data_IF_968398258662
#
_entry.id   IF_968398258662
#
_cell.length_a   1.000
_cell.length_b   1.000
_cell.length_c   1.000
_cell.angle_alpha   90.00
_cell.angle_beta   90.00
_cell.angle_gamma   90.00
#
_symmetry.space_group_name_H-M   'P 1'
#
loop_
_entity.id
_entity.type
_entity.pdbx_description
1 polymer ?
#
# COMPACT_ATOMS: atom_id res chain seq x y z
N UNK A 1 23.98 6.79 -13.30
CA UNK A 1 23.16 7.95 -14.19
C UNK A 1 22.08 8.01 -13.60
N UNK A 2 21.18 8.78 -12.74
CA UNK A 2 20.51 8.51 -12.41
C UNK A 2 18.64 8.19 -12.98
N UNK A 3 18.39 7.20 -12.13
CA UNK A 3 17.16 6.31 -13.30
C UNK A 3 15.87 6.82 -12.99
N UNK A 4 14.75 6.89 -13.68
CA UNK A 4 13.47 7.95 -13.55
C UNK A 4 12.96 8.07 -12.52
N UNK A 5 13.08 6.98 -11.38
CA UNK A 5 12.12 6.56 -9.90
C UNK A 5 13.20 7.60 -9.26
N UNK A 6 14.90 7.53 -9.57
CA UNK A 6 15.83 8.48 -8.63
C UNK A 6 15.52 9.47 -8.99
N UNK A 7 15.23 10.20 -10.28
CA UNK A 7 15.11 11.70 -10.46
C UNK A 7 13.91 11.73 -9.78
N UNK A 8 12.14 11.17 -9.60
CA UNK A 8 11.19 11.32 -9.34
C UNK A 8 11.91 11.76 -7.98
N UNK A 9 12.48 10.59 -7.28
CA UNK A 9 12.20 11.16 -5.88
C UNK A 9 13.37 12.51 -5.41
N UNK A 10 14.47 12.45 -6.05
CA UNK A 10 15.38 13.85 -6.36
C UNK A 10 14.43 15.13 -6.52
N UNK A 11 14.03 15.21 -7.47
CA UNK A 11 12.69 16.66 -7.95
C UNK A 11 12.13 16.81 -7.12
N UNK A 12 11.47 16.30 -6.48
CA UNK A 12 10.23 16.52 -5.40
C UNK A 12 10.49 15.83 -4.37
N UNK A 13 10.90 15.02 -3.72
CA UNK A 13 11.77 14.93 -2.51
C UNK A 13 12.44 15.69 -1.41
N UNK A 14 11.90 16.77 -1.85
CA UNK A 14 11.76 17.71 -0.79
C UNK A 14 11.84 17.23 0.87
N UNK A 15 12.71 17.30 1.65
CA UNK A 15 12.88 16.74 2.80
C UNK A 15 11.10 16.77 3.57
N UNK A 16 10.93 15.61 3.69
CA UNK A 16 9.70 15.45 4.92
C UNK A 16 8.96 16.44 5.71
N UNK A 17 9.79 17.65 5.33
CA UNK A 17 9.54 18.42 7.08
C UNK A 17 9.00 19.62 6.65
N UNK A 18 8.59 19.54 5.24
CA UNK A 18 7.43 20.97 4.97
C UNK A 18 5.94 20.23 4.36
N UNK A 19 5.39 19.01 5.02
CA UNK A 19 3.85 18.95 4.46
C UNK A 19 3.76 19.48 6.25
N UNK A 20 3.62 20.80 6.34
CA UNK A 20 2.23 21.68 6.82
C UNK A 20 0.99 20.89 6.10
N UNK A 21 0.13 20.19 6.64
CA UNK A 21 -1.11 19.70 6.84
C UNK A 21 -2.06 20.70 6.65
N UNK A 22 -1.60 22.13 6.63
CA UNK A 22 -2.37 23.19 6.76
C UNK A 22 -3.12 23.62 5.08
N UNK A 23 -2.77 23.32 4.02
CA UNK A 23 -3.23 24.18 2.67
C UNK A 23 -3.96 23.16 1.93
N UNK A 24 -4.27 21.62 2.17
CA UNK A 24 -4.87 20.99 1.67
C UNK A 24 -6.65 20.66 2.37
N UNK A 25 -7.15 21.84 3.24
CA UNK A 25 -8.68 21.87 3.93
C UNK A 25 -9.77 23.06 3.61
N UNK A 26 -8.93 23.74 2.60
CA UNK A 26 -9.80 24.91 2.92
C UNK A 26 -10.81 24.80 1.46
N UNK A 27 -10.46 23.76 0.68
CA UNK A 27 -11.84 23.77 -0.58
C UNK A 27 -12.51 22.33 -0.29
N UNK A 28 -13.23 22.73 0.28
CA UNK A 28 -14.94 22.12 0.30
C UNK A 28 -16.06 22.63 1.69
N UNK A 29 -15.79 24.05 1.84
CA UNK A 29 -17.04 24.63 2.23
C UNK A 29 -18.39 24.31 1.81
N UNK A 30 -19.10 23.32 2.06
CA UNK A 30 -20.37 22.68 1.86
C UNK A 30 -20.64 22.12 2.91
N UNK A 31 -21.24 22.78 4.09
CA UNK A 31 -21.31 22.18 5.40
C UNK A 31 -23.00 21.63 5.25
N UNK A 32 -22.42 20.40 5.35
CA UNK A 32 -23.65 19.38 5.57
C UNK A 32 -23.95 19.01 6.57
N UNK A 33 -24.94 20.20 7.15
CA UNK A 33 -25.88 19.64 8.17
C UNK A 33 -26.05 18.20 8.48
N UNK A 34 -25.21 17.22 9.12
CA UNK A 34 -24.97 16.35 9.71
C UNK A 34 -25.99 16.40 11.45
N UNK A 35 -26.98 15.87 10.94
CA UNK A 35 -27.61 15.68 12.71
C UNK A 35 -26.68 15.03 13.11
N UNK A 36 -25.58 15.10 13.63
CA UNK A 36 -24.83 13.87 15.05
C UNK A 36 -26.35 13.80 15.36
N UNK A 37 -26.69 12.67 15.91
CA UNK A 37 -27.55 11.67 16.51
C UNK A 37 -26.31 11.57 17.73
N UNK A 38 -26.51 12.51 18.77
CA UNK A 38 -25.45 12.29 20.06
C UNK A 38 -24.56 11.20 20.33
N UNK A 39 -23.59 10.85 20.91
CA UNK A 39 -22.61 9.62 20.78
C UNK A 39 -23.16 9.59 22.25
N UNK A 40 -24.05 9.53 22.92
CA UNK A 40 -24.57 9.49 24.64
C UNK A 40 -23.39 8.29 24.82
N UNK A 41 -23.54 7.24 23.89
CA UNK A 41 -22.79 5.88 24.55
C UNK A 41 -21.03 5.93 24.53
N UNK A 42 -20.52 6.76 23.67
CA UNK A 42 -18.93 7.59 23.48
C UNK A 42 -18.21 8.21 24.62
N UNK A 43 -19.13 9.31 25.27
CA UNK A 43 -18.64 9.68 26.35
C UNK A 43 -19.24 9.28 27.93
N UNK A 44 -20.00 8.58 27.15
CA UNK A 44 -20.10 7.79 28.79
C UNK A 44 -18.74 6.73 29.33
N UNK A 45 -18.23 6.35 28.06
CA UNK A 45 -17.40 5.22 27.82
C UNK A 45 -15.97 5.84 28.24
N UNK A 46 -15.46 7.02 27.65
CA UNK A 46 -14.78 7.79 27.83
C UNK A 46 -14.36 8.05 29.48
N UNK A 47 -15.35 8.68 30.21
CA UNK A 47 -15.54 8.87 30.94
C UNK A 47 -15.03 7.51 32.01
N UNK A 48 -15.61 6.52 31.74
CA UNK A 48 -14.88 5.27 32.08
C UNK A 48 -13.97 4.73 32.14
N UNK A 49 -13.25 5.25 31.27
CA UNK A 49 -11.85 5.25 31.38
C UNK A 49 -10.85 5.99 31.71
N UNK A 50 -11.05 7.36 32.67
CA UNK A 50 -10.68 8.40 33.70
C UNK A 50 -10.61 7.74 34.96
N UNK A 51 -12.49 7.01 35.03
CA UNK A 51 -12.69 6.71 36.36
C UNK A 51 -12.09 5.14 36.86
N UNK A 52 -11.59 4.30 35.74
CA UNK A 52 -11.03 3.27 35.92
C UNK A 52 -9.33 3.00 36.41
N UNK A 53 -9.30 3.67 37.66
CA UNK A 53 -7.57 3.69 38.32
C UNK A 53 -7.38 2.21 38.53
N UNK A 54 -7.81 1.38 38.43
CA UNK A 54 -7.34 0.08 38.47
C UNK A 54 -6.10 -0.30 38.06
N UNK A 55 -5.28 -0.50 38.79
CA UNK A 55 -3.90 -1.33 38.11
C UNK A 55 -4.21 -2.50 37.46
N UNK A 56 -3.09 -2.35 36.34
CA UNK A 56 -2.98 -4.28 35.70
C UNK A 56 -2.88 -5.37 36.47
N UNK A 57 -2.40 -5.35 37.38
CA UNK A 57 -2.18 -6.15 38.40
C UNK A 57 -3.13 -6.32 39.39
N UNK A 58 -4.41 -5.25 39.66
CA UNK A 58 -5.69 -5.60 40.20
C UNK A 58 -6.22 -6.06 39.29
N UNK A 59 -6.62 -5.73 38.09
CA UNK A 59 -6.95 -6.62 36.89
C UNK A 59 -7.02 -8.03 37.14
N UNK A 60 -5.93 -8.35 36.73
CA UNK A 60 -5.08 -9.70 36.55
C UNK A 60 -5.60 -10.32 38.01
N UNK A 61 -5.68 -9.70 39.22
CA UNK A 61 -6.40 -10.77 39.91
C UNK A 61 -7.78 -10.81 39.77
N UNK A 62 -8.57 -10.07 40.06
CA UNK A 62 -9.73 -10.35 39.89
C UNK A 62 -10.22 -11.51 38.68
N UNK A 63 -9.32 -11.35 37.36
CA UNK A 63 -10.00 -12.13 36.49
C UNK A 63 -9.09 -13.85 36.79
N UNK A 64 -8.17 -13.98 37.57
CA UNK A 64 -7.52 -15.15 38.05
C UNK A 64 -9.02 -15.72 39.57
N UNK A 65 -9.55 -14.74 39.59
CA UNK A 65 -10.23 -15.45 40.80
C UNK A 65 -11.83 -15.65 39.85
N UNK A 66 -12.52 -15.10 39.14
CA UNK A 66 -13.33 -15.54 38.34
C UNK A 66 -13.54 -16.89 37.09
N UNK A 67 -12.15 -17.05 36.81
CA UNK A 67 -11.45 -17.83 35.99
C UNK A 67 -11.45 -19.46 36.55
N UNK A 68 -12.73 -19.92 36.09
CA UNK A 68 -12.21 -21.56 36.35
C UNK A 68 -11.25 -22.22 35.53
N UNK A 69 -10.48 -22.02 34.95
CA UNK A 69 -9.44 -22.45 34.05
C UNK A 69 -8.34 -23.46 35.29
N UNK A 70 -8.26 -24.17 34.23
CA UNK A 70 -7.08 -25.60 34.47
C UNK A 70 -5.80 -24.33 34.72
N UNK A 71 -5.21 -25.06 35.29
CA UNK A 71 -3.41 -24.52 35.22
C UNK A 71 -2.80 -24.46 34.40
N UNK A 72 -3.17 -24.99 33.06
CA UNK A 72 -1.95 -24.49 31.92
C UNK A 72 -2.72 -23.34 31.02
N UNK A 73 -4.41 -22.83 31.38
CA UNK A 73 -4.99 -21.30 31.19
C UNK A 73 -4.68 -20.50 31.67
N UNK A 74 -3.93 -20.89 32.91
CA UNK A 74 -4.12 -19.51 34.12
C UNK A 74 -3.07 -19.63 33.65
N UNK A 75 -1.66 -20.28 33.80
CA UNK A 75 -0.26 -19.60 33.35
C UNK A 75 -0.31 -19.38 31.75
N UNK A 76 -1.06 -19.65 30.98
CA UNK A 76 -1.77 -18.59 29.65
C UNK A 76 -1.96 -17.15 29.84
N UNK A 77 -2.70 -16.99 30.99
CA UNK A 77 -3.56 -15.79 31.09
C UNK A 77 -2.23 -14.81 31.83
N UNK A 78 -1.51 -15.37 32.63
CA UNK A 78 -0.53 -14.87 33.52
C UNK A 78 0.43 -14.36 32.60
N UNK A 79 1.06 -15.55 31.46
CA UNK A 79 1.84 -14.53 30.59
C UNK A 79 1.38 -13.61 29.85
N UNK A 80 -0.17 -13.37 29.27
CA UNK A 80 -0.51 -12.32 28.75
C UNK A 80 -0.65 -11.20 29.24
N UNK A 81 -0.76 -11.01 30.58
CA UNK A 81 -0.52 -10.02 30.99
C UNK A 81 0.46 -9.36 31.39
N UNK A 82 1.36 -10.29 31.59
CA UNK A 82 2.81 -9.81 31.97
C UNK A 82 3.40 -9.26 30.35
N UNK A 83 2.76 -9.45 29.10
CA UNK A 83 3.43 -8.59 28.37
C UNK A 83 2.65 -7.79 28.00
N UNK A 84 1.02 -7.88 28.31
CA UNK A 84 0.40 -6.37 28.38
C UNK A 84 1.25 -5.22 29.01
N UNK A 85 1.38 -5.40 30.55
CA UNK A 85 1.86 -4.88 31.09
C UNK A 85 3.80 -4.23 30.93
N UNK A 86 4.38 -4.98 30.21
CA UNK A 86 5.52 -4.36 29.81
C UNK A 86 5.17 -3.13 28.66
N UNK A 87 4.72 -3.39 27.95
CA UNK A 87 4.05 -2.37 27.02
C UNK A 87 3.48 -0.61 27.67
N UNK A 88 4.18 0.55 27.27
CA UNK A 88 3.47 1.38 28.39
C UNK A 88 2.73 1.59 27.98
N UNK A 89 1.36 3.13 28.59
CA UNK A 89 0.48 3.68 27.87
C UNK A 89 1.22 4.70 26.75
N UNK A 90 0.36 4.43 25.97
CA UNK A 90 0.62 5.52 24.78
C UNK A 90 0.10 6.59 25.44
N UNK A 91 0.87 8.12 24.72
CA UNK A 91 0.41 9.36 24.83
C UNK A 91 -0.33 9.71 23.95
N UNK A 92 -1.69 10.41 23.70
CA UNK A 92 -2.05 11.54 22.83
C UNK A 92 -1.14 11.89 21.43
N UNK A 93 0.10 12.75 22.15
CA UNK A 93 1.32 12.52 21.11
C UNK A 93 1.74 11.57 20.30
N UNK A 94 2.07 10.40 20.77
CA UNK A 94 2.78 9.08 20.36
C UNK A 94 1.35 8.45 19.56
N UNK A 95 -0.18 8.62 19.71
CA UNK A 95 -1.42 7.88 18.86
C UNK A 95 -1.26 8.91 17.84
N UNK A 96 -0.88 9.89 17.25
CA UNK A 96 -0.76 10.85 16.35
C UNK A 96 0.14 10.23 15.22
N UNK A 97 1.75 10.32 16.37
CA UNK A 97 3.01 10.09 15.37
C UNK A 97 2.52 8.36 14.89
N UNK A 98 1.91 7.49 15.97
CA UNK A 98 1.40 6.38 15.13
C UNK A 98 0.78 6.38 13.77
N UNK A 99 -0.29 7.02 13.94
CA UNK A 99 -1.32 7.24 12.82
C UNK A 99 -0.79 8.06 11.64
N UNK A 100 0.61 8.83 11.51
CA UNK A 100 1.01 9.14 10.84
C UNK A 100 1.84 8.28 10.44
N UNK A 101 2.53 7.54 11.03
CA UNK A 101 3.63 6.79 10.29
C UNK A 101 2.90 5.40 9.22
N UNK A 102 1.68 5.22 9.41
CA UNK A 102 0.30 4.39 9.20
C UNK A 102 0.10 5.13 8.13
N UNK A 103 -0.28 5.99 7.82
CA UNK A 103 -0.42 6.83 6.89
C UNK A 103 0.63 7.17 5.78
N UNK A 104 2.21 7.63 6.22
CA UNK A 104 2.96 7.28 5.30
C UNK A 104 3.77 6.03 4.45
N UNK A 105 3.18 4.96 5.36
CA UNK A 105 3.38 3.46 4.80
C UNK A 105 2.59 3.58 3.72
N UNK A 106 1.28 3.63 4.09
CA UNK A 106 -0.06 3.75 3.32
C UNK A 106 0.74 4.53 1.54
N UNK A 107 0.50 5.92 2.08
CA UNK A 107 0.99 6.76 0.85
C UNK A 107 2.44 6.41 0.05
N UNK A 108 3.61 5.44 0.44
CA UNK A 108 4.38 4.73 0.03
C UNK A 108 3.66 3.96 -0.83
N UNK A 109 2.79 2.88 -0.71
CA UNK A 109 2.57 1.88 -1.53
C UNK A 109 2.03 2.55 -2.60
N UNK A 110 0.92 3.62 -2.35
CA UNK A 110 0.64 4.57 -3.37
C UNK A 110 0.58 5.15 -4.67
N UNK A 111 2.32 5.65 -4.10
CA UNK A 111 3.00 6.41 -5.02
C UNK A 111 3.68 4.68 -5.90
N UNK A 112 3.93 3.95 -5.04
CA UNK A 112 4.64 2.94 -5.96
C UNK A 112 3.94 2.67 -6.97
N UNK A 113 2.59 1.89 -6.51
CA UNK A 113 1.36 1.56 -7.61
C UNK A 113 0.81 2.79 -8.41
N UNK A 114 0.68 3.74 -8.06
CA UNK A 114 0.74 4.96 -9.38
C UNK A 114 2.01 5.53 -10.44
N UNK A 115 3.27 4.95 -10.24
CA UNK A 115 4.16 5.59 -10.98
C UNK A 115 4.47 4.11 -11.60
N UNK A 116 3.89 2.77 -11.13
CA UNK A 116 4.55 1.55 -12.04
C UNK A 116 3.46 1.75 -13.40
N UNK A 117 4.37 1.59 -14.55
CA UNK A 117 3.32 1.34 -16.00
C UNK A 117 2.35 0.40 -15.95
N UNK A 118 2.30 -1.10 -15.50
CA UNK A 118 1.73 -1.94 -15.20
C UNK A 118 0.74 -1.36 -14.83
N UNK A 119 0.60 -0.92 -13.61
CA UNK A 119 -0.76 -0.43 -13.14
C UNK A 119 -1.59 0.60 -13.83
N UNK A 120 -0.86 1.39 -14.61
CA UNK A 120 -1.48 2.95 -15.12
C UNK A 120 -2.17 2.02 -16.71
N UNK A 121 -0.97 1.06 -17.02
CA UNK A 121 -2.09 0.32 -17.95
C UNK A 121 -3.16 -0.39 -18.16
N UNK A 122 -3.44 -1.07 -16.50
CA UNK A 122 -4.53 -1.77 -16.23
C UNK A 122 -5.32 -0.60 -15.74
N UNK A 123 -5.41 0.34 -15.28
CA UNK A 123 -6.43 1.51 -14.94
C UNK A 123 -6.93 1.68 -16.38
N UNK A 124 -5.81 2.05 -17.48
CA UNK A 124 -6.38 2.54 -18.89
C UNK A 124 -7.33 1.57 -19.86
N UNK A 125 -7.22 0.58 -19.18
CA UNK A 125 -7.75 -0.78 -19.58
C UNK A 125 -9.07 -1.08 -18.75
N UNK A 126 -9.26 -0.59 -18.17
CA UNK A 126 -10.56 -0.77 -17.04
C UNK A 126 -12.24 0.45 -17.70
N UNK A 127 -11.14 1.87 -18.13
CA UNK A 127 -11.58 2.52 -19.37
C UNK A 127 -13.04 1.86 -20.14
N UNK A 128 -12.80 1.00 -20.40
CA UNK A 128 -13.53 0.67 -21.64
C UNK A 128 -14.69 -0.04 -20.95
N UNK A 129 -14.48 -1.61 -19.95
CA UNK A 129 -15.56 -1.89 -19.43
C UNK A 129 -16.32 -0.64 -18.16
N UNK A 130 -15.92 0.06 -17.65
CA UNK A 130 -16.45 0.96 -17.17
C UNK A 130 -17.24 2.00 -18.01
N UNK A 131 -17.36 2.35 -19.14
CA UNK A 131 -18.18 2.59 -20.00
C UNK A 131 -19.18 1.89 -20.54
N UNK A 132 -18.71 0.39 -20.93
CA UNK A 132 -19.97 -0.48 -21.08
C UNK A 132 -21.30 -0.76 -20.15
N UNK A 133 -20.33 -0.53 -19.34
CA UNK A 133 -21.01 -0.83 -17.42
C UNK A 133 -21.27 -2.50 -17.82
N UNK A 134 -19.89 -3.09 -17.66
CA UNK A 134 -19.68 -4.51 -17.85
C UNK A 134 -19.08 -4.99 -16.21
N UNK A 135 -18.17 -3.91 -15.75
CA UNK A 135 -17.79 -3.98 -14.50
C UNK A 135 -18.13 -2.91 -13.75
N UNK A 136 -18.70 -3.13 -12.21
CA UNK A 136 -18.79 -1.95 -11.54
C UNK A 136 -17.89 -1.61 -10.91
N UNK A 137 -18.48 0.27 -11.11
CA UNK A 137 -17.76 0.41 -10.01
C UNK A 137 -16.64 0.41 -8.70
N UNK A 138 -17.44 0.22 -8.31
CA UNK A 138 -16.87 -0.21 -6.28
C UNK A 138 -15.81 -1.45 -6.87
N UNK A 139 -15.82 -2.16 -7.41
CA UNK A 139 -15.01 -3.47 -8.45
C UNK A 139 -13.64 -3.10 -7.75
N UNK A 140 -13.78 -1.77 -8.25
CA UNK A 140 -11.86 -1.14 -8.44
C UNK A 140 -11.90 0.63 -7.54
N UNK A 141 -12.97 1.26 -7.48
CA UNK A 141 -12.96 2.36 -6.54
C UNK A 141 -13.56 2.19 -5.55
N UNK A 142 -13.30 2.63 -4.46
CA UNK A 142 -13.95 2.75 -3.12
C UNK A 142 -14.69 3.89 -3.15
N UNK A 143 -16.21 3.61 -2.90
CA UNK A 143 -17.37 4.43 -2.79
C UNK A 143 -17.54 4.86 -1.31
N UNK A 144 -17.24 4.95 -0.12
CA UNK A 144 -17.51 4.82 1.06
C UNK A 144 -18.33 6.35 0.89
N UNK A 145 -19.19 6.09 1.81
CA UNK A 145 -20.69 7.66 1.76
C UNK A 145 -20.58 8.13 0.46
N UNK A 146 -20.72 7.47 -0.13
CA UNK A 146 -21.52 8.18 -1.63
C UNK A 146 -22.75 7.87 -1.52
N UNK A 147 -23.77 8.61 -2.18
CA UNK A 147 -25.31 7.98 -2.12
C UNK A 147 -25.36 7.59 -3.57
N UNK A 148 -26.23 6.66 -3.86
CA UNK A 148 -26.73 6.15 -4.73
C UNK A 148 -26.78 7.15 -6.60
N UNK A 149 -26.81 8.05 -5.90
CA UNK A 149 -27.23 9.28 -7.24
C UNK A 149 -26.04 9.78 -7.71
N UNK A 150 -25.06 9.63 -6.72
CA UNK A 150 -23.75 10.37 -7.13
C UNK A 150 -22.79 9.51 -7.68
N UNK A 151 -23.09 8.10 -7.94
CA UNK A 151 -22.48 7.08 -8.56
C UNK A 151 -22.11 7.18 -10.03
N UNK A 152 -22.97 7.42 -10.61
CA UNK A 152 -22.89 7.77 -11.94
C UNK A 152 -22.16 9.23 -12.40
N UNK A 153 -21.99 10.01 -11.22
CA UNK A 153 -21.27 11.27 -11.36
C UNK A 153 -19.80 11.49 -11.12
N UNK A 154 -19.61 10.18 -9.87
CA UNK A 154 -18.27 9.77 -9.83
C UNK A 154 -18.14 8.87 -10.80
N UNK A 155 -18.20 7.79 -11.30
CA UNK A 155 -18.06 7.30 -12.75
C UNK A 155 -17.81 8.04 -14.09
N UNK A 156 -18.39 8.96 -14.13
CA UNK A 156 -17.77 10.03 -15.13
C UNK A 156 -16.78 10.90 -15.05
N UNK A 157 -16.48 11.26 -13.61
CA UNK A 157 -15.45 12.05 -13.02
C UNK A 157 -14.16 10.84 -13.39
N UNK A 158 -14.82 9.09 -12.73
CA UNK A 158 -13.21 8.62 -12.76
C UNK A 158 -12.71 8.35 -14.15
N UNK A 159 -13.94 8.02 -15.46
CA UNK A 159 -13.93 7.83 -16.34
C UNK A 159 -13.01 9.02 -17.24
N UNK A 160 -13.18 10.60 -16.82
CA UNK A 160 -12.65 11.62 -17.38
C UNK A 160 -11.23 11.59 -16.50
N UNK A 161 -10.73 11.55 -15.64
CA UNK A 161 -9.66 11.13 -14.82
C UNK A 161 -8.83 10.27 -15.41
N UNK A 162 -9.23 9.15 -15.70
CA UNK A 162 -8.83 8.08 -16.43
C UNK A 162 -8.33 8.68 -17.76
N UNK A 163 -8.81 8.99 -18.92
CA UNK A 163 -8.01 9.51 -20.12
C UNK A 163 -7.66 10.94 -19.57
N UNK A 164 -7.52 11.39 -19.14
CA UNK A 164 -6.08 12.39 -18.32
C UNK A 164 -4.79 11.56 -18.19
N UNK A 165 -5.18 10.41 -17.47
CA UNK A 165 -3.99 9.44 -17.21
C UNK A 165 -3.10 8.98 -18.56
N UNK A 166 -4.40 9.01 -19.68
CA UNK A 166 -3.84 7.96 -20.78
C UNK A 166 -3.14 8.64 -21.15
N UNK A 167 -3.72 10.24 -21.82
CA UNK A 167 -3.00 11.11 -22.14
C UNK A 167 -1.96 11.64 -21.83
N UNK A 168 -1.51 11.84 -20.19
CA UNK A 168 -0.35 11.85 -19.74
C UNK A 168 0.97 10.92 -20.23
N UNK A 169 0.53 9.61 -20.03
CA UNK A 169 1.27 8.44 -20.35
C UNK A 169 1.53 7.95 -21.37
N UNK A 170 1.34 8.41 -22.59
CA UNK A 170 1.02 8.78 -24.07
C UNK A 170 1.91 9.53 -24.33
N UNK A 171 2.04 10.85 -23.56
CA UNK A 171 3.15 11.78 -23.65
C UNK A 171 4.39 11.45 -23.29
N UNK A 172 4.59 10.78 -22.01
CA UNK A 172 5.43 10.01 -21.29
C UNK A 172 6.31 8.66 -21.96
N UNK A 173 5.59 8.14 -23.26
CA UNK A 173 5.86 7.46 -23.45
C UNK A 173 7.13 7.99 -25.01
N UNK A 174 6.08 8.85 -25.23
CA UNK A 174 7.20 9.78 -26.93
C UNK A 174 8.21 10.27 -26.12
N UNK A 175 8.54 10.73 -24.67
CA UNK A 175 9.41 11.64 -24.35
C UNK A 175 10.44 10.48 -23.83
N UNK A 176 10.43 9.73 -23.61
CA UNK A 176 11.38 8.03 -22.99
C UNK A 176 11.72 7.56 -24.80
N UNK A 177 11.39 7.65 -25.57
CA UNK A 177 11.56 7.38 -26.93
C UNK A 177 12.39 8.52 -27.36
N UNK A 178 12.32 9.82 -27.20
CA UNK A 178 13.12 10.72 -27.81
C UNK A 178 14.54 10.50 -26.72
N UNK A 179 14.25 10.17 -25.14
CA UNK A 179 15.53 10.14 -24.02
C UNK A 179 16.37 8.72 -24.38
N UNK A 180 15.52 7.34 -25.20
CA UNK A 180 16.60 6.47 -25.35
C UNK A 180 17.05 6.60 -26.61
N UNK A 181 16.46 7.55 -27.69
CA UNK A 181 17.69 7.72 -28.76
C UNK A 181 18.93 8.73 -29.04
N UNK A 182 18.93 9.65 -27.66
CA UNK A 182 19.64 10.50 -27.30
C UNK A 182 20.66 9.73 -26.77
N UNK A 183 22.12 10.12 -27.07
CA UNK A 183 23.25 9.30 -26.80
C UNK A 183 23.17 9.89 -25.12
N UNK A 184 24.07 8.36 -24.27
CA UNK A 184 24.27 8.61 -23.09
C UNK A 184 24.95 10.04 -22.09
N UNK A 185 25.95 10.52 -22.91
CA UNK A 185 26.88 11.99 -22.91
C UNK A 185 26.61 12.85 -22.98
N UNK A 186 25.27 13.09 -23.97
CA UNK A 186 24.45 14.15 -24.28
C UNK A 186 24.07 15.18 -22.91
N UNK A 187 24.23 16.29 -22.86
CA UNK A 187 24.15 17.61 -22.05
C UNK A 187 22.66 17.69 -22.03
N UNK A 188 21.86 17.48 -22.82
CA UNK A 188 20.40 17.26 -23.24
C UNK A 188 19.57 16.28 -22.84
N UNK A 189 20.44 15.54 -22.32
CA UNK A 189 19.29 14.05 -21.55
C UNK A 189 18.89 14.46 -20.27
N UNK A 190 19.87 15.40 -19.44
CA UNK A 190 19.32 15.39 -18.11
C UNK A 190 17.79 16.04 -18.27
N UNK A 191 17.72 17.01 -19.77
CA UNK A 191 16.87 18.24 -19.47
C UNK A 191 15.07 17.13 -19.62
N UNK A 192 15.84 16.19 -20.86
CA UNK A 192 14.64 15.63 -21.46
C UNK A 192 14.08 14.58 -19.92
N UNK A 193 15.54 14.00 -19.31
CA UNK A 193 14.68 13.12 -18.11
C UNK A 193 14.06 13.79 -17.00
N UNK A 194 14.65 15.31 -17.22
CA UNK A 194 13.52 16.12 -15.92
C UNK A 194 12.01 16.33 -16.40
N UNK A 195 11.96 16.63 -17.73
CA UNK A 195 10.93 16.75 -18.10
C UNK A 195 9.92 15.66 -18.37
N UNK A 196 10.53 14.04 -18.82
CA UNK A 196 9.98 12.78 -17.98
C UNK A 196 9.40 12.75 -16.74
N UNK A 197 10.14 13.02 -15.82
CA UNK A 197 9.72 12.76 -14.59
C UNK A 197 8.68 14.12 -13.90
N UNK A 198 8.79 14.96 -14.57
CA UNK A 198 7.39 15.76 -14.62
C UNK A 198 6.03 15.22 -14.59
N UNK A 199 6.18 14.85 -15.92
CA UNK A 199 4.96 14.43 -16.77
C UNK A 199 4.81 13.22 -15.94
N UNK A 200 5.48 12.13 -15.51
CA UNK A 200 5.30 11.31 -14.74
C UNK A 200 4.81 11.47 -13.43
N UNK A 201 5.05 12.23 -12.73
CA UNK A 201 4.54 12.98 -11.19
C UNK A 201 3.69 13.24 -11.65
N UNK A 202 2.82 14.11 -12.45
CA UNK A 202 1.71 14.66 -13.12
C UNK A 202 0.44 13.55 -12.97
N UNK A 203 1.08 12.19 -13.89
CA UNK A 203 0.03 11.18 -13.91
C UNK A 203 0.08 10.55 -12.82
N UNK A 204 1.10 10.52 -12.16
CA UNK A 204 0.83 9.96 -10.69
C UNK A 204 0.61 10.42 -9.53
N UNK A 205 0.42 11.59 -10.26
CA UNK A 205 -0.86 12.05 -8.56
C UNK A 205 -2.35 12.26 -9.39
N UNK A 206 -2.37 11.78 -10.61
CA UNK A 206 -4.05 11.85 -11.06
C UNK A 206 -4.22 10.54 -10.88
N UNK A 207 -3.50 9.45 -10.71
CA UNK A 207 -3.83 8.09 -10.79
C UNK A 207 -3.73 8.21 -8.91
N UNK A 208 -3.63 9.05 -8.14
CA UNK A 208 -3.67 8.87 -6.41
C UNK A 208 -4.91 9.12 -6.24
N UNK A 209 -5.31 10.51 -6.88
CA UNK A 209 -6.80 10.37 -6.97
C UNK A 209 -8.42 9.73 -6.81
N UNK A 210 -7.78 8.21 -7.16
CA UNK A 210 -8.50 7.27 -6.84
C UNK A 210 -8.50 6.55 -5.30
N UNK A 211 -9.18 6.37 -4.39
CA UNK A 211 -9.42 5.84 -3.51
C UNK A 211 -9.79 4.16 -4.09
N UNK A 212 -8.29 3.61 -4.12
CA UNK A 212 -8.54 2.29 -4.63
C UNK A 212 -8.90 1.28 -3.65
N UNK A 213 -10.19 0.23 -3.83
CA UNK A 213 -10.61 -0.81 -2.79
C UNK A 213 -9.64 -1.79 -2.44
N UNK A 214 -9.08 -2.14 -1.76
CA UNK A 214 -8.15 -2.98 -0.95
C UNK A 214 -7.81 -4.13 -1.75
N UNK A 215 -9.23 -4.98 -2.55
CA UNK A 215 -9.31 -6.11 -3.44
C UNK A 215 -8.67 -5.99 -4.54
N UNK A 216 -8.65 -4.11 -5.24
CA UNK A 216 -8.12 -3.89 -5.99
C UNK A 216 -6.47 -3.82 -5.92
N UNK A 217 -6.53 -3.11 -5.04
CA UNK A 217 -4.92 -2.74 -4.93
C UNK A 217 -4.13 -4.21 -4.82
N UNK A 218 -5.01 -4.93 -4.20
CA UNK A 218 -4.42 -6.24 -3.89
C UNK A 218 -4.01 -7.15 -5.24
N UNK A 219 -5.03 -7.01 -6.13
CA UNK A 219 -5.03 -7.24 -7.38
C UNK A 219 -4.35 -6.73 -8.19
N UNK A 220 -3.34 -5.58 -7.83
CA UNK A 220 -2.54 -4.13 -9.22
C UNK A 220 -1.14 -4.86 -8.33
N UNK A 221 -0.89 -5.33 -7.76
CA UNK A 221 0.31 -5.94 -6.41
C UNK A 221 0.62 -6.92 -7.40
N UNK A 222 -0.46 -8.16 -7.57
CA UNK A 222 -0.07 -9.47 -8.00
C UNK A 222 0.46 -8.99 -9.70
N UNK A 223 0.01 -8.45 -10.59
CA UNK A 223 0.15 -8.18 -11.87
C UNK A 223 1.44 -7.63 -11.88
N UNK A 224 2.41 -6.96 -10.56
CA UNK A 224 3.50 -6.38 -10.71
C UNK A 224 4.18 -7.36 -10.25
N UNK A 225 3.78 -8.08 -9.33
CA UNK A 225 4.49 -9.62 -9.02
C UNK A 225 4.44 -10.51 -10.23
N UNK A 226 3.43 -10.94 -11.07
CA UNK A 226 3.59 -11.50 -11.89
C UNK A 226 4.95 -11.31 -13.28
N UNK A 227 4.55 -9.85 -13.78
CA UNK A 227 5.36 -9.16 -14.41
C UNK A 227 7.21 -9.19 -13.64
N UNK A 228 7.08 -9.42 -12.44
CA UNK A 228 8.55 -9.20 -11.73
C UNK A 228 9.35 -10.53 -12.46
N UNK A 229 8.56 -12.01 -11.67
CA UNK A 229 8.79 -13.06 -12.25
C UNK A 229 9.22 -13.78 -13.45
N UNK A 230 8.05 -13.39 -14.48
CA UNK A 230 8.23 -13.39 -15.55
C UNK A 230 10.05 -13.11 -16.12
N UNK A 231 9.96 -11.25 -15.63
CA UNK A 231 11.53 -10.86 -16.21
C UNK A 231 12.22 -11.51 -15.44
N UNK A 232 12.29 -12.12 -14.32
CA UNK A 232 13.12 -13.03 -13.28
C UNK A 232 13.59 -13.84 -14.08
N UNK A 233 12.65 -15.13 -14.60
CA UNK A 233 12.81 -16.26 -15.71
C UNK A 233 13.04 -15.76 -16.81
N UNK A 234 12.95 -14.92 -17.21
CA UNK A 234 13.51 -14.74 -18.84
C UNK A 234 15.18 -14.19 -18.24
N UNK A 235 15.52 -13.33 -17.21
CA UNK A 235 17.31 -12.77 -16.99
C UNK A 235 17.69 -14.27 -16.99
N UNK A 236 17.04 -14.80 -16.13
CA UNK A 236 17.93 -16.55 -15.77
C UNK A 236 18.08 -17.19 -16.97
N UNK A 237 17.52 -17.36 -17.70
CA UNK A 237 17.51 -18.04 -19.07
C UNK A 237 18.20 -17.90 -20.14
N UNK A 238 18.76 -16.30 -20.03
CA UNK A 238 19.69 -15.74 -20.45
C UNK A 238 21.00 -15.72 -19.83
N UNK A 239 21.03 -15.57 -18.78
CA UNK A 239 22.27 -16.11 -17.65
C UNK A 239 23.14 -17.65 -18.06
N UNK A 240 21.61 -18.09 -18.30
CA UNK A 240 21.90 -20.15 -18.75
C UNK A 240 22.96 -20.16 -19.88
N UNK A 241 22.13 -19.60 -20.92
CA UNK A 241 22.34 -19.45 -22.40
C UNK A 241 23.76 -18.81 -22.13
N UNK A 242 24.44 -17.65 -21.90
CA UNK A 242 25.78 -17.05 -21.61
C UNK A 242 26.87 -18.07 -21.29
N UNK A 243 26.22 -18.55 -19.85
CA UNK A 243 27.10 -19.77 -18.77
C UNK A 243 27.55 -20.85 -19.83
N UNK A 244 26.43 -20.80 -20.69
CA UNK A 244 26.95 -21.88 -21.23
C UNK A 244 27.28 -21.86 -22.54
N UNK A 245 27.57 -20.54 -23.19
CA UNK A 245 28.17 -20.12 -24.41
C UNK A 245 29.73 -20.35 -23.68
N UNK A 246 30.04 -20.36 -22.38
CA UNK A 246 31.85 -19.98 -22.08
C UNK A 246 32.48 -21.41 -21.77
N UNK A 247 31.21 -22.50 -21.78
CA UNK A 247 31.56 -23.78 -21.42
C UNK A 247 31.93 -24.66 -22.61
N UNK A 248 31.03 -24.32 -23.78
CA UNK A 248 30.97 -24.62 -25.12
C UNK A 248 32.58 -24.92 -25.78
N UNK A 249 32.55 -26.34 -26.05
CA UNK A 249 34.17 -26.49 -27.27
C UNK A 249 33.47 -27.26 -28.44
N UNK A 250 33.24 -26.28 -29.65
CA UNK A 250 32.66 -26.92 -30.98
C UNK A 250 32.10 -26.04 -31.80
N UNK A 251 32.37 -25.88 -32.65
CA UNK A 251 31.67 -25.13 -33.52
C UNK A 251 30.08 -25.30 -34.23
N UNK A 252 29.66 -26.49 -33.96
CA UNK A 252 28.48 -26.77 -33.94
C UNK A 252 27.60 -26.35 -32.66
N UNK A 253 28.04 -26.79 -31.47
CA UNK A 253 27.42 -26.21 -30.12
C UNK A 253 27.64 -24.86 -29.84
N UNK A 254 28.41 -24.29 -30.37
CA UNK A 254 28.38 -22.97 -30.71
C UNK A 254 27.27 -22.01 -31.29
N UNK A 255 26.87 -22.65 -32.07
CA UNK A 255 26.18 -22.16 -32.96
C UNK A 255 24.44 -22.31 -32.64
N UNK A 256 24.81 -23.52 -31.92
CA UNK A 256 23.07 -23.28 -31.61
C UNK A 256 22.93 -22.79 -29.79
N UNK A 257 23.82 -22.79 -28.82
CA UNK A 257 24.42 -21.46 -27.55
C UNK A 257 23.52 -20.21 -28.26
N UNK A 258 24.33 -19.98 -29.46
CA UNK A 258 24.15 -18.25 -29.93
C UNK A 258 22.67 -18.27 -30.49
N UNK A 259 22.56 -19.09 -31.16
CA UNK A 259 21.10 -19.21 -31.98
C UNK A 259 20.10 -18.87 -30.21
N UNK A 260 20.09 -19.94 -29.05
CA UNK A 260 19.35 -19.84 -28.28
C UNK A 260 19.72 -18.74 -27.49
N UNK A 261 20.84 -17.85 -26.98
CA UNK A 261 20.98 -16.58 -26.38
C UNK A 261 20.42 -15.15 -27.19
N UNK A 262 20.31 -15.69 -28.73
CA UNK A 262 19.91 -14.43 -29.23
C UNK A 262 18.21 -14.52 -28.90
N UNK A 263 17.45 -15.70 -28.91
CA UNK A 263 16.01 -15.75 -28.60
C UNK A 263 16.19 -15.47 -27.12
N UNK A 264 16.38 -15.81 -26.49
CA UNK A 264 16.22 -15.64 -24.50
C UNK A 264 16.51 -14.13 -24.94
N UNK A 265 17.82 -13.35 -25.00
CA UNK A 265 17.71 -12.07 -25.44
C UNK A 265 16.51 -11.01 -25.97
N UNK A 266 15.88 -11.68 -27.19
CA UNK A 266 14.83 -11.11 -27.70
C UNK A 266 13.47 -11.20 -26.69
N UNK A 267 13.23 -12.07 -26.00
CA UNK A 267 12.14 -13.17 -24.99
C UNK A 267 12.04 -11.59 -23.82
N UNK A 268 13.17 -11.70 -23.15
CA UNK A 268 13.52 -10.47 -22.42
C UNK A 268 13.25 -9.14 -22.94
N UNK A 269 13.83 -8.74 -23.87
CA UNK A 269 13.36 -7.89 -24.25
C UNK A 269 12.25 -7.49 -24.86
N UNK A 270 11.35 -8.29 -25.26
CA UNK A 270 9.71 -8.33 -25.58
C UNK A 270 9.28 -8.02 -23.93
N UNK A 271 9.43 -8.78 -22.86
CA UNK A 271 8.86 -8.51 -21.74
C UNK A 271 8.84 -7.39 -21.46
N UNK A 272 10.82 -6.92 -21.26
CA UNK A 272 10.88 -5.30 -20.68
C UNK A 272 9.89 -4.35 -21.59
N UNK A 273 9.69 -4.00 -22.86
CA UNK A 273 8.81 -3.79 -23.05
C UNK A 273 7.61 -3.79 -23.23
N UNK A 274 6.57 -4.90 -22.84
CA UNK A 274 5.38 -5.63 -22.42
C UNK A 274 5.30 -4.67 -21.47
N UNK A 275 5.54 -4.96 -20.31
CA UNK A 275 5.93 -4.50 -18.67
C UNK A 275 6.01 -3.06 -18.53
N UNK A 276 6.49 -2.15 -19.38
CA UNK A 276 7.31 -0.98 -19.26
C UNK A 276 8.71 -0.83 -18.46
N UNK A 277 9.50 -1.98 -18.12
CA UNK A 277 10.34 -2.47 -17.02
C UNK A 277 11.74 -1.70 -17.75
N UNK A 278 11.70 -0.94 -18.41
CA UNK A 278 12.65 0.09 -18.76
C UNK A 278 12.78 1.43 -18.11
N UNK A 279 11.67 1.91 -18.19
CA UNK A 279 10.73 3.14 -17.30
C UNK A 279 10.88 3.11 -15.98
N UNK A 280 10.00 2.05 -15.22
CA UNK A 280 10.16 1.72 -13.90
C UNK A 280 10.12 0.25 -14.30
N UNK A 281 11.32 -0.27 -13.11
CA UNK A 281 12.24 -1.89 -12.90
C UNK A 281 10.84 -2.54 -12.09
N UNK A 282 9.74 -2.92 -12.04
CA UNK A 282 8.76 -3.95 -11.55
C UNK A 282 9.72 -4.56 -10.14
N UNK A 283 10.86 -4.68 -9.66
CA UNK A 283 11.12 -5.20 -8.84
C UNK A 283 11.51 -4.22 -8.03
N UNK A 284 11.52 -2.44 -8.00
CA UNK A 284 11.81 -1.51 -7.60
C UNK A 284 10.66 -1.01 -6.89
N UNK A 285 9.77 -1.54 -7.55
CA UNK A 285 7.80 -0.98 -7.14
C UNK A 285 7.67 -1.81 -6.35
N UNK A 286 8.00 -3.13 -6.13
CA UNK A 286 7.80 -4.18 -5.37
C UNK A 286 8.37 -3.90 -3.83
N UNK A 287 9.67 -3.40 -4.11
CA UNK A 287 11.06 -2.93 -2.95
C UNK A 287 10.02 -2.13 -1.87
N UNK A 288 9.39 -1.06 -2.76
CA UNK A 288 9.05 0.03 -2.41
C UNK A 288 7.49 -0.16 -1.88
N UNK A 289 6.95 -1.07 -2.19
CA UNK A 289 5.49 -1.73 -1.90
C UNK A 289 5.63 -2.21 -0.50
N UNK A 290 6.31 -3.22 -0.19
CA UNK A 290 6.89 -3.85 0.71
C UNK A 290 7.47 -3.17 2.04
N UNK A 291 8.22 -2.71 2.06
CA UNK A 291 8.77 -1.30 3.12
C UNK A 291 7.53 -0.27 2.83
N UNK A 292 6.68 0.18 2.12
CA UNK A 292 5.58 1.01 2.75
C UNK A 292 4.72 -0.10 3.74
N UNK A 293 4.53 -1.43 3.11
CA UNK A 293 3.57 -2.38 4.21
C UNK A 293 4.08 -2.81 4.97
N UNK A 294 5.35 -2.89 5.94
CA UNK A 294 6.23 -3.33 6.72
C UNK A 294 6.35 -2.26 8.20
N UNK A 295 6.28 -0.57 7.27
CA UNK A 295 6.14 0.48 7.68
C UNK A 295 4.87 0.44 8.75
N UNK A 296 3.52 0.47 7.75
CA UNK A 296 2.39 0.16 8.26
C UNK A 296 1.92 -0.47 9.53
N UNK A 297 2.39 -2.38 9.06
CA UNK A 297 2.02 -3.00 9.69
C UNK A 297 2.99 -2.73 11.05
N UNK A 298 3.82 -2.23 11.19
CA UNK A 298 4.58 -2.18 12.52
C UNK A 298 4.07 -1.15 12.93
N UNK A 299 3.09 -0.07 12.76
CA UNK A 299 3.14 1.24 13.39
C UNK A 299 1.30 0.96 14.16
N UNK A 300 0.10 0.04 12.93
CA UNK A 300 -0.18 -0.33 13.47
C UNK A 300 -0.76 -1.48 14.50
N UNK A 301 0.44 -2.32 14.22
CA UNK A 301 0.82 -3.44 15.63
C UNK A 301 1.38 -2.56 16.94
N UNK A 302 2.27 -1.67 16.95
CA UNK A 302 2.61 -0.82 18.25
C UNK A 302 1.48 0.08 18.66
N UNK A 303 0.11 0.46 18.30
CA UNK A 303 -0.71 1.07 18.17
C UNK A 303 -2.10 -0.25 18.93
N UNK A 304 -1.83 -1.04 18.31
CA UNK A 304 -2.63 -2.49 18.72
C UNK A 304 -2.40 -2.67 20.48
N UNK A 305 -0.89 -3.08 20.48
CA UNK A 305 0.02 -3.29 21.35
C UNK A 305 -0.50 -2.47 22.30
N UNK A 306 -0.89 -1.07 22.12
CA UNK A 306 -0.60 -0.11 23.41
C UNK A 306 -2.36 0.35 23.99
N UNK A 307 -2.95 -0.17 22.93
CA UNK A 307 -4.34 -0.49 23.18
C UNK A 307 -4.93 -1.95 23.79
N UNK A 308 -3.84 -2.62 24.06
CA UNK A 308 -4.53 -4.07 24.49
C UNK A 308 -5.29 -3.79 26.02
N UNK A 309 -4.65 -2.77 26.56
CA UNK A 309 -5.46 -2.53 28.08
C UNK A 309 -7.02 -2.10 27.83
N UNK A 310 -7.37 -1.55 27.00
CA UNK A 310 -8.80 -0.99 26.49
C UNK A 310 -9.64 -2.47 25.87
N UNK A 311 -8.96 -2.78 25.61
CA UNK A 311 -9.53 -4.49 24.60
C UNK A 311 -9.66 -5.02 26.35
N UNK A 312 -8.73 -5.74 26.72
CA UNK A 312 -9.25 -6.39 28.46
C UNK A 312 -10.32 -5.72 29.04
N UNK A 313 -10.28 -4.31 29.10
CA UNK A 313 -11.58 -3.75 29.99
C UNK A 313 -12.69 -3.81 29.30
N UNK A 314 -12.65 -4.29 27.82
CA UNK A 314 -13.93 -4.02 27.13
C UNK A 314 -14.53 -5.45 27.30
N UNK A 315 -13.73 -6.85 27.11
CA UNK A 315 -13.83 -8.60 27.20
C UNK A 315 -14.16 -8.79 28.86
N UNK A 316 -13.91 -7.90 29.49
CA UNK A 316 -14.55 -8.37 31.06
C UNK A 316 -15.59 -8.47 30.90
N UNK A 317 -16.16 -6.92 30.36
CA UNK A 317 -18.07 -6.99 30.35
C UNK A 317 -18.83 -7.71 29.80
N UNK A 318 -17.69 -8.63 28.73
CA UNK A 318 -18.88 -9.96 28.20
C UNK A 318 -18.65 -11.52 29.01
N UNK A 319 -17.19 -11.64 29.60
CA UNK A 319 -17.02 -12.76 30.82
C UNK A 319 -18.18 -13.52 31.18
N UNK A 320 -19.39 -13.46 31.18
CA UNK A 320 -20.76 -14.11 31.39
C UNK A 320 -21.46 -14.88 30.25
N UNK A 321 -20.64 -14.34 28.85
CA UNK A 321 -21.71 -15.04 28.04
C UNK A 321 -20.85 -16.46 27.84
N UNK A 322 -20.16 -17.11 28.77
CA UNK A 322 -19.80 -18.37 28.61
C UNK A 322 -18.42 -18.79 27.48
N UNK A 323 -17.75 -17.41 27.43
CA UNK A 323 -16.58 -17.68 25.95
C UNK A 323 -15.23 -17.51 27.23
N UNK A 324 -14.16 -18.37 27.21
CA UNK A 324 -12.78 -18.03 27.24
C UNK A 324 -12.53 -16.54 27.77
N UNK A 325 -11.91 -15.89 28.19
CA UNK A 325 -11.61 -14.54 28.24
C UNK A 325 -10.25 -14.13 27.36
N UNK A 326 -9.46 -15.17 26.84
CA UNK A 326 -8.70 -14.93 25.46
C UNK A 326 -9.32 -15.02 24.62
N UNK A 327 -10.29 -15.96 24.19
CA UNK A 327 -11.20 -15.83 22.77
C UNK A 327 -11.70 -14.34 22.94
N UNK A 328 -12.23 -13.79 23.79
CA UNK A 328 -12.90 -12.37 24.15
C UNK A 328 -11.94 -11.65 23.76
N UNK A 329 -10.52 -11.42 24.20
CA UNK A 329 -9.66 -10.61 24.11
C UNK A 329 -9.43 -10.40 22.58
N UNK A 330 -9.35 -11.57 22.04
CA UNK A 330 -8.95 -12.00 20.33
C UNK A 330 -9.89 -11.34 19.39
N UNK A 331 -10.72 -11.46 19.80
CA UNK A 331 -11.87 -11.12 18.96
C UNK A 331 -12.25 -9.54 19.20
N UNK A 332 -11.86 -8.68 20.11
CA UNK A 332 -11.58 -7.39 20.75
C UNK A 332 -10.48 -7.02 19.82
N UNK A 333 -9.88 -7.56 19.73
CA UNK A 333 -8.38 -7.51 19.14
C UNK A 333 -8.42 -7.39 17.57
N UNK A 334 -8.83 -8.31 17.11
CA UNK A 334 -9.59 -8.27 15.34
C UNK A 334 -10.21 -7.02 15.31
N UNK A 335 -11.75 -6.66 16.51
CA UNK A 335 -12.10 -5.69 16.29
C UNK A 335 -11.26 -3.96 16.07
N UNK A 336 -10.76 -4.15 17.01
CA UNK A 336 -9.03 -3.07 17.08
C UNK A 336 -8.33 -2.60 15.77
N UNK A 337 -7.95 -3.97 15.13
CA UNK A 337 -7.25 -3.89 14.03
C UNK A 337 -7.74 -3.26 12.35
N UNK A 338 -9.28 -3.49 12.76
CA UNK A 338 -10.33 -3.22 11.84
C UNK A 338 -10.78 -1.89 11.68
N UNK A 339 -10.89 -1.58 13.18
CA UNK A 339 -11.08 0.46 13.25
C UNK A 339 -10.01 1.35 12.91
#
# INVERSE_FOLDING_TARGET
>A
MATLLETMDETFDMPLEDLSLEEDFEREGEVLDIEYSEPEALEENLALADEDQESLAEREAMILEETEADAEGLDSIKTYFRQVAAVPLLTQEGEVELAKQIERGQLLVRKALSRSPICVEILIALAEPLKEETVDIRDAVDVDGVVEDGLEQLRSEVLATIEQVKKHYKKALKQYEKLEATPKRSPKRGRLLNQLSRTWIEMSRLVRQFTFTPQFQEKLIQEVETAYNDLLTAEQEVQKAIKGQARSKGRNSEQQIASRLRAAKKQLKQLQQKYGAELVDPKQTLDRIRRGRRQAEQARQSLTEANLRLVIAFAKRYMHLGLPLLDLIQEGNIGLMRA
#
